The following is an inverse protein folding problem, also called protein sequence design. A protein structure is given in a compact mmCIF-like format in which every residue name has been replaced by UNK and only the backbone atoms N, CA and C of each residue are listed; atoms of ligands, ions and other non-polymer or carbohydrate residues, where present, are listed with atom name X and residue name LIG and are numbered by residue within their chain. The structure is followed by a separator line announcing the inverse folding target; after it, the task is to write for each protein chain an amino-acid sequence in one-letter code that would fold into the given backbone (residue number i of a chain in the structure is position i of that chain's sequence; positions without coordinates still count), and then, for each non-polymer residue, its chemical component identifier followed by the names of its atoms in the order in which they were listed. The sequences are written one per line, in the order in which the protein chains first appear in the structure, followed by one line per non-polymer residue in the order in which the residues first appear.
data_IF_786556254725
#
_entry.id   IF_786556254725
#
_cell.length_a   1.000
_cell.length_b   1.000
_cell.length_c   1.000
_cell.angle_alpha   90.00
_cell.angle_beta   90.00
_cell.angle_gamma   90.00
#
_symmetry.space_group_name_H-M   'P 1'
#
loop_
_entity.id
_entity.type
_entity.pdbx_description
1 polymer ?
#
# COMPACT_ATOMS: atom_id res chain seq x y z
N UNK A 1 -30.95 14.80 -18.48
CA UNK A 1 -30.99 13.63 -18.00
C UNK A 1 -29.42 13.00 -17.71
N UNK A 2 -28.51 14.39 -16.82
CA UNK A 2 -26.87 13.82 -16.73
C UNK A 2 -26.55 14.24 -14.82
N UNK A 3 -27.17 13.36 -14.11
CA UNK A 3 -26.75 13.56 -12.87
C UNK A 3 -26.44 12.43 -11.97
N UNK A 4 -24.90 11.94 -12.39
CA UNK A 4 -24.73 10.55 -11.46
C UNK A 4 -23.21 10.81 -11.17
N UNK A 5 -22.56 11.50 -11.46
CA UNK A 5 -21.31 11.79 -11.10
C UNK A 5 -20.82 12.40 -9.72
N UNK A 6 -21.67 12.73 -9.04
CA UNK A 6 -21.72 13.16 -7.82
C UNK A 6 -21.70 12.32 -6.46
N UNK A 7 -21.48 11.31 -6.40
CA UNK A 7 -21.93 10.06 -5.47
C UNK A 7 -20.61 9.01 -5.78
N UNK A 8 -19.80 9.41 -5.23
CA UNK A 8 -18.76 8.30 -4.48
C UNK A 8 -17.86 8.77 -3.54
N UNK A 9 -17.95 10.45 -3.21
CA UNK A 9 -17.51 11.39 -2.34
C UNK A 9 -18.60 11.95 -1.50
N UNK A 10 -19.76 11.12 -1.62
CA UNK A 10 -21.34 11.94 -0.52
C UNK A 10 -22.22 10.66 -0.66
N UNK A 11 -21.95 9.71 -1.04
CA UNK A 11 -22.99 8.34 -0.40
C UNK A 11 -22.62 8.04 0.88
N UNK A 12 -21.29 8.75 1.52
CA UNK A 12 -20.80 7.99 2.61
C UNK A 12 -21.28 9.06 3.75
N UNK A 13 -21.96 10.26 3.53
CA UNK A 13 -22.21 11.18 4.45
C UNK A 13 -23.20 11.36 5.90
N UNK A 14 -22.86 9.67 6.17
CA UNK A 14 -23.22 9.36 7.74
C UNK A 14 -22.40 8.68 8.65
N UNK A 15 -21.25 8.13 7.66
CA UNK A 15 -19.95 7.69 8.80
C UNK A 15 -18.53 8.29 8.09
N UNK A 16 -17.85 9.02 8.88
CA UNK A 16 -16.33 9.41 8.78
C UNK A 16 -15.85 7.31 8.40
N UNK A 17 -15.08 7.72 7.54
CA UNK A 17 -14.31 6.77 6.76
C UNK A 17 -13.14 6.17 7.86
N UNK A 18 -13.40 4.84 8.43
CA UNK A 18 -12.53 4.28 9.17
C UNK A 18 -11.01 4.84 8.57
N UNK A 19 -9.95 4.78 9.47
CA UNK A 19 -8.29 4.98 9.33
C UNK A 19 -8.06 4.30 8.05
N UNK A 20 -8.21 2.86 8.08
CA UNK A 20 -8.39 2.00 7.35
C UNK A 20 -9.11 1.69 6.31
N UNK A 21 -10.49 2.37 5.85
CA UNK A 21 -10.55 2.71 4.59
C UNK A 21 -9.86 3.78 3.99
N UNK A 22 -9.36 4.72 4.91
CA UNK A 22 -8.47 5.98 4.18
C UNK A 22 -7.32 5.21 3.70
N UNK A 23 -6.80 4.70 4.71
CA UNK A 23 -5.17 4.31 3.90
C UNK A 23 -5.59 2.99 2.88
N UNK A 24 -6.45 2.24 2.87
CA UNK A 24 -6.95 1.27 1.36
C UNK A 24 -6.85 2.15 0.36
N UNK A 25 -7.78 3.46 0.40
CA UNK A 25 -8.07 4.08 -0.71
C UNK A 25 -7.39 4.57 -1.50
N UNK A 26 -6.02 5.40 -0.37
CA UNK A 26 -5.06 5.74 -1.38
C UNK A 26 -3.89 4.74 -1.42
N UNK A 27 -3.34 3.93 -1.35
CA UNK A 27 -2.91 2.96 -1.36
C UNK A 27 -2.80 2.37 -3.07
N UNK A 28 -4.41 1.79 -3.21
CA UNK A 28 -5.22 1.41 -4.20
C UNK A 28 -5.10 2.44 -5.30
N UNK A 29 -5.09 4.18 -5.04
CA UNK A 29 -5.42 5.39 -5.92
C UNK A 29 -3.91 5.14 -6.59
N UNK A 30 -2.64 5.64 -5.72
CA UNK A 30 -1.48 5.30 -5.92
C UNK A 30 -1.10 4.23 -6.67
N UNK A 31 -1.41 3.27 -6.64
CA UNK A 31 -1.17 1.70 -7.11
C UNK A 31 -1.48 1.63 -8.65
N UNK A 32 -2.53 2.65 -8.66
CA UNK A 32 -3.18 2.91 -9.98
C UNK A 32 -4.48 1.62 -10.53
N UNK A 33 -4.96 1.18 -9.24
CA UNK A 33 -5.95 -0.03 -9.17
C UNK A 33 -5.36 -1.27 -9.26
N UNK A 34 -4.13 -1.44 -9.16
CA UNK A 34 -3.19 -2.58 -9.75
C UNK A 34 -2.65 -3.14 -8.67
N UNK A 35 -2.76 -4.40 -8.65
CA UNK A 35 -1.94 -5.58 -7.63
C UNK A 35 -0.51 -5.00 -7.77
N UNK A 36 0.34 -4.93 -6.87
CA UNK A 36 1.49 -4.39 -7.37
C UNK A 36 2.32 -5.65 -8.01
N UNK A 37 2.01 -6.93 -7.45
CA UNK A 37 2.66 -7.55 -7.67
C UNK A 37 2.42 -8.93 -9.35
N UNK A 38 1.21 -8.95 -8.63
CA UNK A 38 0.17 -10.03 -10.03
C UNK A 38 0.02 -8.50 -11.39
N UNK A 39 -0.32 -7.59 -11.19
CA UNK A 39 -0.90 -6.41 -12.37
C UNK A 39 -1.88 -6.50 -12.60
N UNK A 40 -2.83 -7.50 -11.52
CA UNK A 40 -4.78 -7.71 -11.88
C UNK A 40 -5.03 -6.11 -11.25
N UNK A 41 -5.96 -5.79 -11.99
CA UNK A 41 -6.89 -4.62 -11.59
C UNK A 41 -7.62 -5.34 -10.65
N UNK A 42 -7.90 -3.55 -9.59
CA UNK A 42 -9.08 -3.69 -8.89
C UNK A 42 -10.56 -3.66 -9.68
N UNK A 43 -11.56 -4.73 -8.96
CA UNK A 43 -13.15 -4.43 -9.15
C UNK A 43 -13.92 -3.44 -9.35
N UNK A 44 -12.90 -2.20 -8.47
CA UNK A 44 -13.23 -1.30 -8.75
C UNK A 44 -12.66 0.49 -9.37
N UNK A 45 -12.30 -0.63 -10.39
CA UNK A 45 -10.88 0.55 -11.06
C UNK A 45 -11.84 1.64 -12.18
N UNK A 46 -12.25 2.52 -12.06
CA UNK A 46 -12.71 3.50 -12.80
C UNK A 46 -12.70 3.49 -14.15
N UNK A 47 -11.82 2.92 -14.71
CA UNK A 47 -12.10 3.14 -16.04
C UNK A 47 -11.13 1.84 -16.83
N UNK A 48 -11.15 0.69 -16.82
CA UNK A 48 -10.80 -0.54 -17.20
C UNK A 48 -10.07 -0.09 -18.79
N UNK A 49 -8.45 -0.17 -18.95
CA UNK A 49 -8.11 -0.29 -20.53
C UNK A 49 -8.91 -1.30 -20.81
N UNK A 50 -9.70 -1.04 -22.32
CA UNK A 50 -10.82 -1.73 -23.10
C UNK A 50 -9.59 -2.73 -23.83
N UNK A 51 -8.36 -2.46 -24.03
CA UNK A 51 -7.48 -3.61 -24.52
C UNK A 51 -7.37 -4.81 -23.69
N UNK A 52 -7.47 -4.73 -23.06
CA UNK A 52 -6.67 -6.00 -21.74
C UNK A 52 -7.53 -6.89 -21.37
N UNK A 53 -7.76 -8.12 -21.81
CA UNK A 53 -8.01 -9.04 -20.92
C UNK A 53 -7.76 -9.43 -19.65
N UNK A 54 -8.25 -8.99 -19.06
CA UNK A 54 -7.32 -8.58 -17.76
C UNK A 54 -8.42 -9.00 -16.59
N UNK A 55 -7.85 -9.90 -16.00
CA UNK A 55 -8.29 -10.71 -14.46
C UNK A 55 -8.69 -9.24 -13.24
N UNK A 56 -10.07 -8.86 -13.03
CA UNK A 56 -10.08 -7.93 -12.08
C UNK A 56 -10.26 -9.19 -10.97
N UNK A 57 -10.04 -8.41 -9.64
CA UNK A 57 -9.90 -8.98 -8.57
C UNK A 57 -10.16 -7.69 -7.50
N UNK A 58 -10.50 -7.55 -5.72
CA UNK A 58 -10.47 -6.92 -4.72
C UNK A 58 -8.56 -6.74 -4.69
N UNK A 59 -8.77 -5.88 -4.30
CA UNK A 59 -7.63 -5.59 -4.30
C UNK A 59 -7.84 -5.40 -1.98
N UNK A 60 -6.60 -5.47 -1.66
CA UNK A 60 -6.15 -4.96 -0.25
C UNK A 60 -5.17 -3.89 0.04
N UNK A 61 -5.12 -3.29 0.65
CA UNK A 61 -3.48 -2.86 1.31
C UNK A 61 -2.98 -3.49 1.98
N UNK A 62 -2.20 -3.96 2.15
CA UNK A 62 -1.29 -4.91 3.21
C UNK A 62 -0.26 -3.91 3.41
N UNK A 63 -0.38 -3.38 4.91
CA UNK A 63 0.67 -2.77 5.74
C UNK A 63 1.86 -3.64 5.81
N UNK A 64 2.90 -2.76 5.20
CA UNK A 64 4.83 -3.29 5.22
C UNK A 64 5.11 -3.34 6.48
N UNK A 65 5.08 -3.01 7.07
CA UNK A 65 5.06 -2.62 8.68
C UNK A 65 3.80 -3.06 9.40
N UNK A 66 3.47 -3.32 10.15
CA UNK A 66 2.09 -4.25 10.67
C UNK A 66 1.84 -3.63 11.68
N UNK A 67 0.76 -2.88 11.77
CA UNK A 67 -0.44 -2.31 12.72
C UNK A 67 0.32 -2.53 13.97
N UNK A 68 -0.36 -3.69 14.47
CA UNK A 68 0.68 -4.60 15.50
C UNK A 68 1.65 -3.91 16.52
N UNK A 69 2.82 -3.30 15.30
CA UNK A 69 4.04 -2.63 16.14
C UNK A 69 3.23 -1.17 16.78
N UNK A 70 2.17 -0.39 16.59
CA UNK A 70 2.48 0.30 17.02
C UNK A 70 1.06 0.38 18.17
N UNK A 71 0.47 -0.73 18.64
CA UNK A 71 -0.30 -0.97 19.43
C UNK A 71 -0.04 -1.27 20.42
N UNK A 72 0.52 -0.04 20.96
CA UNK A 72 0.80 -0.19 22.41
C UNK A 72 -0.20 0.11 23.84
N UNK A 73 -0.23 -1.05 24.65
CA UNK A 73 -0.91 -0.27 26.11
C UNK A 73 -0.06 0.38 26.69
N UNK A 74 -0.51 1.34 27.28
CA UNK A 74 0.85 2.70 27.92
C UNK A 74 1.48 1.89 29.44
N UNK A 75 0.90 0.59 29.33
CA UNK A 75 2.11 0.21 30.69
C UNK A 75 3.07 -1.31 30.20
N UNK A 76 3.22 -1.69 29.11
CA UNK A 76 3.47 -3.11 28.47
C UNK A 76 5.19 -2.47 28.25
N UNK A 77 5.70 -3.35 28.77
CA UNK A 77 7.53 -3.45 28.34
C UNK A 77 7.73 -3.62 27.32
N UNK A 78 6.90 -3.94 26.75
CA UNK A 78 6.95 -4.66 24.94
C UNK A 78 7.36 -3.16 24.13
N UNK A 79 6.86 -1.84 24.80
CA UNK A 79 6.69 -1.05 23.90
C UNK A 79 8.11 -0.49 23.78
N UNK A 80 9.15 -0.55 25.04
CA UNK A 80 10.35 -0.21 24.36
C UNK A 80 11.37 -1.04 24.16
N UNK A 81 10.96 -2.28 24.15
CA UNK A 81 11.95 -3.08 23.63
C UNK A 81 11.72 -2.94 21.58
N UNK A 82 10.27 -2.56 21.27
CA UNK A 82 9.82 -2.54 20.11
C UNK A 82 10.71 -1.26 19.43
N UNK A 83 10.28 -0.58 20.16
CA UNK A 83 10.98 0.91 19.94
C UNK A 83 12.52 0.79 19.86
N UNK A 84 13.27 0.38 21.23
CA UNK A 84 15.01 -0.10 21.00
C UNK A 84 14.75 -0.95 19.32
N UNK A 85 14.11 -1.91 19.24
CA UNK A 85 14.54 -2.57 18.15
C UNK A 85 13.96 -2.37 16.91
N UNK A 86 13.41 -1.08 16.70
CA UNK A 86 12.98 -0.19 15.34
C UNK A 86 14.29 1.05 15.23
N UNK A 87 14.54 1.60 16.19
CA UNK A 87 15.52 2.86 16.78
C UNK A 87 16.98 1.87 15.88
N UNK A 88 17.60 0.94 16.89
CA UNK A 88 18.75 0.46 16.72
C UNK A 88 19.18 -0.31 15.76
N UNK A 89 17.63 -1.43 15.11
CA UNK A 89 17.95 -1.97 14.09
C UNK A 89 17.36 -1.52 13.01
N UNK A 90 16.70 -1.11 12.91
CA UNK A 90 15.69 -0.61 11.57
C UNK A 90 16.17 0.59 11.76
N UNK A 91 16.63 0.96 12.09
CA UNK A 91 16.89 3.01 12.04
C UNK A 91 15.95 3.73 11.70
N UNK A 92 14.71 3.45 12.32
CA UNK A 92 13.37 4.30 12.22
C UNK A 92 13.99 5.17 13.82
N UNK A 93 13.65 6.98 13.24
CA UNK A 93 13.72 7.79 13.91
C UNK A 93 12.71 7.83 14.69
N UNK A 94 11.76 6.86 15.50
CA UNK A 94 10.94 7.36 16.53
C UNK A 94 11.18 7.59 17.86
N UNK A 95 10.53 9.12 17.76
CA UNK A 95 10.89 9.79 18.80
C UNK A 95 9.72 9.45 20.33
N UNK A 96 8.44 8.91 19.64
CA UNK A 96 6.73 9.21 20.18
C UNK A 96 6.47 7.96 19.46
N UNK A 97 5.02 7.55 20.27
CA UNK A 97 4.20 6.74 19.51
C UNK A 97 3.17 7.22 18.66
N UNK A 98 2.71 8.36 19.18
CA UNK A 98 2.38 8.96 18.10
C UNK A 98 3.04 9.06 16.13
N UNK A 99 4.71 8.99 16.54
CA UNK A 99 5.15 9.16 15.60
C UNK A 99 4.99 7.74 14.64
N UNK A 100 4.68 6.67 14.79
CA UNK A 100 4.69 5.44 14.90
C UNK A 100 2.95 5.50 14.44
N UNK A 101 2.18 5.99 14.81
CA UNK A 101 1.34 5.49 14.35
C UNK A 101 0.81 6.75 13.17
N UNK A 102 1.43 7.88 13.40
CA UNK A 102 1.49 8.29 11.62
C UNK A 102 2.35 7.92 10.47
N UNK A 103 2.92 7.15 10.46
CA UNK A 103 4.00 6.19 9.72
C UNK A 103 2.94 4.76 9.63
N UNK A 104 2.14 4.46 10.25
CA UNK A 104 1.47 2.78 10.09
C UNK A 104 0.68 3.06 9.08
N UNK A 105 -0.27 4.07 9.08
CA UNK A 105 -1.08 4.12 8.12
C UNK A 105 -0.83 5.34 6.71
N UNK A 106 0.30 5.92 6.87
CA UNK A 106 0.67 6.40 5.82
C UNK A 106 0.97 5.36 4.35
N UNK A 107 0.38 5.94 3.25
CA UNK A 107 0.33 5.18 2.29
C UNK A 107 2.03 4.83 1.81
N UNK A 108 2.88 5.08 2.29
CA UNK A 108 4.37 4.51 1.92
C UNK A 108 4.35 3.18 2.72
N UNK A 109 3.38 2.85 3.73
CA UNK A 109 3.61 1.80 4.35
C UNK A 109 2.59 0.98 3.95
N UNK A 110 2.30 0.95 2.92
CA UNK A 110 0.81 0.35 1.91
C UNK A 110 1.35 -0.69 0.77
N UNK A 111 0.88 -1.84 0.28
CA UNK A 111 1.04 -1.96 -1.41
C UNK A 111 -0.18 -2.62 -1.26
N UNK A 112 -1.05 -2.55 -2.56
CA UNK A 112 -2.16 -2.85 -3.20
C UNK A 112 -1.63 -4.41 -3.59
N UNK A 113 -2.37 -5.12 -2.96
CA UNK A 113 -1.98 -6.78 -3.30
C UNK A 113 -3.17 -7.34 -3.35
N UNK A 114 -3.76 -8.22 -4.46
CA UNK A 114 -5.21 -9.41 -4.09
C UNK A 114 -4.86 -10.22 -3.19
N UNK A 115 -6.04 -10.77 -2.97
CA UNK A 115 -6.14 -11.50 -1.59
C UNK A 115 -5.48 -12.52 -0.83
N UNK A 116 -4.60 -13.52 -2.39
CA UNK A 116 -3.86 -14.39 -1.77
C UNK A 116 -2.42 -14.08 -1.90
N UNK A 117 -1.87 -13.14 -2.39
CA UNK A 117 -0.52 -11.96 -2.12
C UNK A 117 -0.49 -11.63 -1.06
N UNK A 118 -1.34 -10.59 -0.78
CA UNK A 118 -2.06 -9.89 0.80
C UNK A 118 -1.81 -11.31 1.19
N UNK A 119 -2.35 -12.38 1.78
CA UNK A 119 -2.25 -13.26 2.82
C UNK A 119 -0.75 -14.07 2.91
N UNK A 120 -0.13 -14.24 1.83
CA UNK A 120 1.29 -14.72 1.61
C UNK A 120 2.52 -13.36 1.84
N UNK A 121 2.29 -12.27 1.72
CA UNK A 121 2.97 -11.27 2.19
C UNK A 121 2.84 -10.56 3.92
N UNK A 122 1.83 -10.90 4.22
CA UNK A 122 1.49 -10.74 5.72
C UNK A 122 2.21 -11.76 6.36
N UNK A 123 1.81 -13.03 5.92
CA UNK A 123 2.61 -13.86 6.78
C UNK A 123 4.31 -14.21 6.72
N UNK A 124 4.53 -13.52 5.66
CA UNK A 124 6.04 -13.64 5.83
C UNK A 124 6.62 -14.57 4.73
N UNK A 125 5.61 -15.11 3.65
CA UNK A 125 5.69 -16.27 3.00
C UNK A 125 6.88 -16.19 1.49
N UNK A 126 6.56 -14.66 1.57
CA UNK A 126 7.32 -14.03 0.38
C UNK A 126 7.86 -12.68 0.39
N UNK A 127 8.72 -11.91 0.08
CA UNK A 127 9.06 -10.43 0.45
C UNK A 127 9.33 -9.92 -0.99
N UNK A 128 9.82 -8.53 -1.18
CA UNK A 128 10.22 -7.84 -2.19
C UNK A 128 11.85 -7.65 -1.55
N UNK A 129 12.62 -7.58 -2.59
CA UNK A 129 13.76 -7.67 -2.40
C UNK A 129 14.45 -6.32 -3.16
N UNK A 130 14.94 -5.17 -2.74
CA UNK A 130 15.93 -3.74 -3.20
C UNK A 130 16.58 -4.61 -4.64
N UNK A 131 16.27 -3.85 -5.59
CA UNK A 131 17.63 -3.91 -6.97
C UNK A 131 18.45 -3.49 -6.83
N UNK A 132 19.22 -3.32 -7.67
CA UNK A 132 19.45 -2.03 -8.40
C UNK A 132 19.21 -0.73 -8.67
N UNK A 133 17.88 -0.78 -8.81
CA UNK A 133 17.05 0.42 -9.64
C UNK A 133 16.41 0.84 -8.33
N UNK A 134 15.81 2.10 -8.53
CA UNK A 134 15.06 2.88 -7.43
C UNK A 134 13.71 2.49 -7.70
N UNK A 135 13.02 2.26 -6.98
CA UNK A 135 11.68 1.66 -6.84
C UNK A 135 11.21 0.50 -7.43
N UNK A 136 12.25 -0.12 -7.61
CA UNK A 136 11.99 -1.65 -8.53
C UNK A 136 12.61 -2.88 -7.23
N UNK A 137 11.62 -3.71 -7.10
CA UNK A 137 11.99 -5.06 -6.13
C UNK A 137 11.89 -6.33 -7.27
N UNK A 138 12.49 -6.95 -6.87
CA UNK A 138 12.43 -8.63 -6.91
C UNK A 138 11.88 -9.13 -5.74
N UNK A 139 10.50 -9.51 -6.42
CA UNK A 139 10.05 -11.17 -5.27
C UNK A 139 10.91 -12.26 -5.20
N UNK A 140 10.88 -12.58 -3.52
CA UNK A 140 11.86 -13.61 -3.31
C UNK A 140 10.35 -14.15 -2.47
N UNK A 141 11.03 -15.83 -2.37
CA UNK A 141 9.43 -16.58 -1.99
C UNK A 141 10.69 -17.83 -0.85
N UNK A 142 9.92 -17.32 0.29
CA UNK A 142 10.64 -18.76 1.57
C UNK A 142 9.50 -20.23 1.52
N UNK A 143 8.40 -19.96 1.25
CA UNK A 143 7.46 -21.12 1.15
C UNK A 143 7.30 -21.65 0.07
N UNK A 144 7.24 -22.85 -0.22
CA UNK A 144 6.76 -22.75 -1.68
C UNK A 144 4.71 -23.25 -2.01
N UNK A 145 4.91 -23.34 -0.54
CA UNK A 145 2.91 -23.23 -0.54
C UNK A 145 2.71 -22.21 -0.06
N UNK A 146 1.25 -21.89 -0.67
CA UNK A 146 0.34 -20.83 0.25
C UNK A 146 0.84 -19.75 0.27
N UNK A 147 1.84 -19.20 -0.54
CA UNK A 147 2.67 -17.71 -0.80
C UNK A 147 2.01 -16.98 -1.83
N UNK A 148 0.59 -17.58 -2.20
CA UNK A 148 -0.07 -16.68 -2.62
C UNK A 148 0.31 -16.46 -4.65
N UNK A 149 1.61 -16.22 -4.50
CA UNK A 149 1.76 -15.51 -5.82
C UNK A 149 1.54 -16.87 -6.84
N UNK A 150 1.42 -16.38 -7.86
CA UNK A 150 1.09 -17.22 -9.01
C UNK A 150 2.26 -17.61 -9.94
N UNK A 151 2.69 -18.78 -10.78
CA UNK A 151 3.85 -19.27 -11.28
C UNK A 151 4.14 -18.11 -12.72
N UNK A 152 5.37 -18.11 -13.08
CA UNK A 152 6.74 -18.23 -11.50
C UNK A 152 6.64 -16.87 -10.74
N UNK A 153 6.41 -17.07 -9.61
CA UNK A 153 6.33 -16.08 -8.48
C UNK A 153 7.65 -15.52 -7.96
N UNK A 154 8.32 -16.10 -7.97
CA UNK A 154 9.67 -16.02 -7.54
C UNK A 154 10.56 -15.07 -8.75
N UNK A 155 11.19 -14.09 -8.71
CA UNK A 155 12.09 -13.63 -9.39
C UNK A 155 11.46 -12.48 -10.55
N UNK A 156 10.45 -12.07 -10.17
CA UNK A 156 9.55 -11.13 -10.42
C UNK A 156 9.57 -9.85 -9.99
N UNK A 157 10.03 -8.87 -11.03
CA UNK A 157 10.39 -7.71 -10.91
C UNK A 157 8.78 -6.82 -10.76
N UNK A 158 9.01 -6.00 -9.73
CA UNK A 158 8.09 -5.29 -9.30
C UNK A 158 8.31 -3.81 -9.22
N UNK A 159 7.95 -3.01 -10.06
CA UNK A 159 8.14 -1.59 -9.77
C UNK A 159 6.71 -0.50 -9.18
N UNK A 160 7.26 0.29 -8.52
CA UNK A 160 6.45 1.51 -8.11
C UNK A 160 6.17 2.65 -8.82
N UNK A 161 4.99 2.96 -9.00
CA UNK A 161 4.90 4.14 -9.71
C UNK A 161 3.65 4.95 -9.05
N UNK A 162 3.45 6.01 -8.87
CA UNK A 162 2.18 6.77 -8.31
C UNK A 162 1.49 7.36 -9.90
N UNK A 163 0.22 6.56 -9.44
CA UNK A 163 -0.72 6.67 -10.57
C UNK A 163 -1.78 7.44 -10.34
N UNK A 164 -1.43 7.99 -9.45
CA UNK A 164 -2.93 8.74 -9.01
C UNK A 164 -3.92 10.49 -9.58
N UNK A 165 -2.27 10.56 -10.41
CA UNK A 165 -2.72 11.77 -11.46
C UNK A 165 -3.20 10.81 -12.47
N UNK A 166 -3.13 9.34 -12.96
CA UNK A 166 -4.24 9.22 -14.27
C UNK A 166 -6.13 9.39 -14.26
N UNK A 167 -6.07 9.34 -12.75
CA UNK A 167 -7.84 9.38 -12.72
C UNK A 167 -8.40 10.88 -11.81
N UNK A 168 -7.70 12.10 -12.76
CA UNK A 168 -8.29 13.04 -12.39
C UNK A 168 -9.09 13.46 -13.53
N UNK A 169 -10.03 14.10 -13.11
CA UNK A 169 -10.68 14.82 -14.06
C UNK A 169 -9.87 15.75 -14.37
N UNK A 170 -10.47 16.69 -16.02
CA UNK A 170 -9.71 17.28 -16.25
C UNK A 170 -10.15 18.85 -15.75
N UNK A 171 -9.75 19.29 -15.04
CA UNK A 171 -10.32 20.33 -13.99
C UNK A 171 -10.34 21.42 -15.06
N UNK A 172 -11.33 22.64 -15.49
CA UNK A 172 -11.52 23.02 -16.22
C UNK A 172 -10.17 24.80 -16.18
N UNK A 173 -10.16 25.39 -17.06
CA UNK A 173 -8.67 25.93 -16.70
C UNK A 173 -9.32 27.39 -15.86
N UNK A 174 -10.28 27.80 -15.70
CA UNK A 174 -10.26 28.62 -14.46
C UNK A 174 -10.04 28.78 -13.00
N UNK A 175 -9.79 27.48 -12.28
CA UNK A 175 -9.47 27.11 -10.98
C UNK A 175 -8.00 26.68 -10.50
N UNK A 176 -7.12 27.38 -10.98
CA UNK A 176 -5.63 27.56 -11.00
C UNK A 176 -5.47 27.97 -9.07
N UNK A 177 -6.08 28.04 -8.61
CA UNK A 177 -5.60 28.46 -7.18
C UNK A 177 -5.22 27.32 -6.59
N UNK A 178 -4.24 26.71 -5.70
CA UNK A 178 -3.59 25.99 -4.87
C UNK A 178 -4.69 24.86 -4.27
N UNK A 179 -4.57 24.08 -5.55
CA UNK A 179 -4.87 22.34 -5.14
C UNK A 179 -3.58 22.24 -5.73
N UNK A 180 -2.00 21.79 -5.11
CA UNK A 180 -0.91 21.04 -5.25
C UNK A 180 -1.07 19.71 -5.34
N UNK A 181 -0.71 19.51 -6.41
CA UNK A 181 -0.42 18.10 -6.50
C UNK A 181 -0.58 16.77 -5.64
N UNK A 182 -1.54 16.57 -5.27
CA UNK A 182 -1.85 15.57 -4.78
C UNK A 182 -1.01 14.09 -5.51
N UNK A 183 -0.11 13.95 -4.92
CA UNK A 183 1.05 12.74 -4.93
C UNK A 183 1.44 11.94 -3.92
N UNK A 184 1.16 10.72 -3.93
CA UNK A 184 1.64 10.10 -2.88
C UNK A 184 3.19 9.21 -2.35
N UNK A 185 3.33 9.02 -1.68
CA UNK A 185 4.99 8.43 -1.45
C UNK A 185 4.65 7.02 -1.67
N UNK A 186 5.66 6.83 -2.78
CA UNK A 186 5.59 5.15 -2.91
C UNK A 186 6.17 4.48 -1.49
N UNK A 187 5.93 2.67 -1.53
CA UNK A 187 6.81 2.09 -0.64
C UNK A 187 7.98 2.53 0.08
N UNK A 188 8.38 2.78 1.08
CA UNK A 188 9.45 3.00 1.85
C UNK A 188 10.26 2.31 1.74
N UNK A 189 11.63 2.22 1.21
CA UNK A 189 12.74 1.31 0.99
C UNK A 189 12.77 1.02 2.07
N UNK A 190 12.53 1.72 3.20
CA UNK A 190 13.41 0.98 4.42
C UNK A 190 12.38 0.21 5.30
N UNK A 191 10.73 0.35 4.80
CA UNK A 191 10.12 -1.05 5.59
C UNK A 191 9.56 -1.82 4.70
N UNK A 192 10.29 -2.12 3.74
CA UNK A 192 10.71 -3.14 2.40
C UNK A 192 11.61 -4.02 3.31
N UNK A 193 12.48 -3.03 3.13
CA UNK A 193 14.02 -3.77 3.94
C UNK A 193 13.76 -4.73 5.31
N UNK A 194 12.94 -4.30 6.49
CA UNK A 194 12.31 -4.77 7.50
C UNK A 194 12.34 -5.68 7.34
N UNK A 195 10.96 -6.09 6.24
CA UNK A 195 10.30 -7.10 6.50
C UNK A 195 10.65 -7.94 5.56
N UNK A 196 11.41 -8.28 4.39
CA UNK A 196 12.15 -8.73 3.88
C UNK A 196 13.85 -10.03 4.74
N UNK A 197 13.80 -8.38 5.99
CA UNK A 197 14.74 -8.96 7.23
C UNK A 197 13.71 -9.76 8.11
N UNK A 198 12.61 -9.99 7.94
CA UNK A 198 11.84 -10.64 8.85
C UNK A 198 11.46 -11.96 8.76
N UNK A 199 12.08 -12.26 7.66
CA UNK A 199 11.59 -13.71 6.94
C UNK A 199 12.18 -14.60 6.90
#
# INVERSE_FOLDING_TARGET
MFSEFKIIVADTINRTPTLDETHTHLVILRDGYRCAVTGHYDTEHPKIPEDEDETQVDLLAAHILRRAIAVFKGTDNNSDEVRTFLRNYADLRIESIEDIANIIDDPSNGLALEANAHNGFDRFRWSLKQTENPNEYTTVIYEKRGHGLLKPGAGRIVRFTDHSRDFREPSSPRKRTRTEAISFDLPNPLFIRIHCAST
#
